data_IF_594009759276
#
_entry.id   IF_594009759276
#
_cell.length_a   1.000
_cell.length_b   1.000
_cell.length_c   1.000
_cell.angle_alpha   90.00
_cell.angle_beta   90.00
_cell.angle_gamma   90.00
#
_symmetry.space_group_name_H-M   'P 1'
#
loop_
_entity.id
_entity.type
_entity.pdbx_description
1 polymer ?
#
# COMPACT_ATOMS: atom_id res chain seq x y z
N UNK A 1 -4.64 -5.84 1.16
CA UNK A 1 -4.26 -6.36 1.98
C UNK A 1 -3.54 -6.90 2.75
N UNK A 2 -3.22 -7.66 3.96
CA UNK A 2 -2.21 -7.74 4.51
C UNK A 2 -2.25 -9.54 5.16
N UNK A 3 -1.45 -10.10 4.73
CA UNK A 3 -1.75 -11.51 5.12
C UNK A 3 0.50 -11.74 5.99
N UNK A 4 0.43 -13.55 7.04
CA UNK A 4 1.79 -13.31 7.60
C UNK A 4 2.99 -13.50 6.34
N UNK A 5 3.04 -13.36 5.32
CA UNK A 5 3.68 -13.66 4.63
C UNK A 5 3.92 -12.62 3.56
N UNK A 6 3.00 -11.77 3.17
CA UNK A 6 3.10 -10.77 2.06
C UNK A 6 1.92 -9.53 2.30
N UNK A 7 2.16 -8.38 1.70
CA UNK A 7 1.11 -7.15 1.64
C UNK A 7 0.84 -7.52 -0.44
N UNK A 8 -0.64 -7.57 -0.13
CA UNK A 8 -0.91 -7.49 -1.49
C UNK A 8 -1.80 -5.60 -1.53
N UNK A 9 -1.20 -5.04 -2.91
CA UNK A 9 -1.59 -3.72 -3.05
C UNK A 9 -2.59 -3.55 -4.26
N UNK A 10 -3.87 -3.47 -3.77
CA UNK A 10 -4.36 -2.68 -5.41
C UNK A 10 -4.64 -1.86 -5.44
N UNK A 11 -5.04 -0.92 -6.70
CA UNK A 11 -5.45 0.46 -6.86
C UNK A 11 -7.34 0.05 -6.80
N UNK A 12 -7.51 1.65 -6.02
CA UNK A 12 -9.54 1.03 -6.01
C UNK A 12 -9.80 1.85 -7.63
N UNK A 13 -9.53 2.18 -7.88
CA UNK A 13 -9.71 2.97 -9.82
C UNK A 13 -10.66 1.62 -10.32
N UNK A 14 -11.43 2.14 -10.86
CA UNK A 14 -11.96 0.90 -11.92
C UNK A 14 -11.60 0.57 -13.08
N UNK A 15 -11.11 -0.77 -13.44
CA UNK A 15 -10.05 -1.20 -14.12
C UNK A 15 -8.78 -1.72 -13.82
N UNK A 16 -8.26 -2.05 -12.47
CA UNK A 16 -7.08 -2.02 -12.32
C UNK A 16 -7.29 -3.67 -11.48
N UNK A 17 -6.84 -4.48 -12.51
CA UNK A 17 -7.17 -5.77 -11.94
C UNK A 17 -5.37 -6.43 -11.77
N UNK A 18 -4.29 -5.21 -11.71
CA UNK A 18 -3.12 -5.92 -11.46
C UNK A 18 -3.05 -5.92 -9.96
N UNK A 19 -2.19 -6.46 -8.92
CA UNK A 19 -2.38 -6.28 -7.50
C UNK A 19 -0.70 -6.37 -7.12
N UNK A 20 0.16 -5.99 -6.88
CA UNK A 20 1.46 -6.06 -6.13
C UNK A 20 1.52 -6.24 -4.97
N UNK A 21 2.02 -7.79 -4.82
CA UNK A 21 2.53 -8.51 -3.56
C UNK A 21 4.22 -7.93 -3.67
N UNK A 22 4.07 -7.98 -2.28
CA UNK A 22 5.22 -7.30 -1.42
C UNK A 22 5.67 -8.85 -0.41
N UNK A 23 6.72 -9.20 -0.99
CA UNK A 23 7.21 -10.23 0.37
C UNK A 23 7.60 -9.94 1.57
N UNK A 24 7.53 -10.25 2.61
CA UNK A 24 7.72 -9.54 3.83
C UNK A 24 9.31 -10.12 4.13
N UNK A 25 9.86 -11.22 3.56
CA UNK A 25 10.88 -11.60 3.79
C UNK A 25 12.39 -11.51 2.69
N UNK A 26 11.43 -11.83 1.73
CA UNK A 26 12.51 -10.94 0.67
C UNK A 26 12.63 -9.97 0.25
N UNK A 27 11.63 -9.12 0.81
CA UNK A 27 11.58 -7.56 0.27
C UNK A 27 11.16 -7.79 -1.11
N UNK A 28 11.05 -8.81 -1.93
CA UNK A 28 10.85 -8.65 -3.72
C UNK A 28 9.32 -8.34 -3.91
N UNK A 29 8.93 -7.44 -4.92
CA UNK A 29 8.39 -6.54 -5.32
C UNK A 29 7.67 -7.26 -6.76
N UNK A 30 6.18 -8.25 -7.08
CA UNK A 30 5.91 -8.54 -8.22
C UNK A 30 4.26 -8.28 -8.51
N UNK A 31 4.46 -8.35 -9.70
CA UNK A 31 3.11 -8.22 -10.14
C UNK A 31 2.36 -9.41 -9.89
N UNK A 32 1.03 -9.30 -9.53
CA UNK A 32 -0.19 -10.81 -9.44
C UNK A 32 -0.94 -10.04 -9.61
N UNK A 33 -2.62 -11.05 -9.74
CA UNK A 33 -3.50 -10.83 -9.76
C UNK A 33 -4.80 -11.07 -8.75
N UNK A 34 -5.89 -10.34 -8.89
CA UNK A 34 -6.81 -10.16 -7.49
C UNK A 34 -7.11 -11.75 -6.98
N UNK A 35 -7.21 -12.88 -8.08
CA UNK A 35 -6.87 -14.45 -7.59
C UNK A 35 -6.45 -14.86 -6.83
N UNK A 36 -5.31 -14.12 -6.67
CA UNK A 36 -4.16 -14.54 -5.50
C UNK A 36 -4.01 -13.99 -4.26
N UNK A 37 -5.10 -13.19 -4.14
CA UNK A 37 -5.13 -12.67 -2.75
C UNK A 37 -5.96 -13.58 -1.58
N UNK A 38 -5.22 -14.07 -0.64
CA UNK A 38 -5.90 -15.14 0.13
C UNK A 38 -7.53 -14.49 0.52
N UNK A 39 -8.36 -15.52 0.95
CA UNK A 39 -9.43 -14.48 1.54
C UNK A 39 -9.67 -14.60 2.86
N UNK A 40 -8.39 -15.14 3.51
CA UNK A 40 -7.71 -14.94 5.17
C UNK A 40 -7.22 -13.53 4.99
N UNK A 41 -6.86 -12.86 3.86
CA UNK A 41 -6.47 -11.28 4.21
C UNK A 41 -6.79 -9.92 4.50
N UNK A 42 -6.45 -9.44 5.47
CA UNK A 42 -7.00 -8.64 6.07
C UNK A 42 -6.92 -7.00 5.25
N UNK A 43 -7.87 -6.63 4.71
CA UNK A 43 -8.41 -5.32 4.13
C UNK A 43 -7.97 -4.13 4.61
N UNK A 44 -7.57 -3.36 3.79
CA UNK A 44 -7.29 -2.04 4.80
C UNK A 44 -6.86 -0.85 3.57
N UNK A 45 -7.48 0.36 3.74
CA UNK A 45 -7.96 1.56 3.03
C UNK A 45 -6.45 2.26 3.04
N UNK A 46 -5.61 2.52 1.83
CA UNK A 46 -4.63 3.56 2.28
C UNK A 46 -4.32 4.83 1.52
N UNK A 47 -3.88 5.85 1.36
CA UNK A 47 -3.59 6.71 0.44
C UNK A 47 -3.13 6.60 -0.31
N UNK A 48 -1.49 5.74 -0.15
CA UNK A 48 -0.41 5.80 -0.69
C UNK A 48 0.55 4.54 -0.23
N UNK A 49 1.36 4.64 -1.25
CA UNK A 49 2.58 3.80 -0.11
C UNK A 49 3.74 4.61 -0.17
N UNK A 50 4.71 5.30 1.02
CA UNK A 50 5.56 5.82 0.87
C UNK A 50 6.95 5.27 0.58
N UNK A 51 7.30 3.78 1.09
CA UNK A 51 7.85 3.04 0.50
C UNK A 51 8.15 1.86 1.95
N UNK A 52 9.64 1.41 1.10
CA UNK A 52 10.15 0.09 2.66
C UNK A 52 10.96 0.80 3.66
N UNK A 53 11.13 0.27 4.58
CA UNK A 53 12.28 0.50 5.33
C UNK A 53 12.52 -0.91 6.16
N UNK A 54 13.95 -1.00 6.37
CA UNK A 54 14.17 -1.95 7.52
C UNK A 54 14.73 -1.63 9.12
N UNK A 55 14.17 -2.34 8.98
CA UNK A 55 13.95 -2.00 11.13
C UNK A 55 14.55 -3.17 11.58
N UNK A 56 15.16 -3.14 13.20
CA UNK A 56 15.65 -4.47 13.70
C UNK A 56 14.96 -5.91 13.63
N UNK A 57 13.51 -5.64 13.90
CA UNK A 57 13.04 -6.94 13.33
C UNK A 57 12.16 -7.65 12.07
N UNK A 58 12.71 -6.37 10.60
CA UNK A 58 13.03 -7.01 9.45
C UNK A 58 12.23 -5.55 9.09
N UNK A 59 11.99 -6.32 7.09
CA UNK A 59 11.17 -4.89 6.50
C UNK A 59 9.94 -4.96 6.47
N UNK A 60 9.61 -3.61 6.86
CA UNK A 60 8.61 -2.81 7.08
C UNK A 60 8.05 -1.98 5.64
N UNK A 61 6.78 -1.86 5.60
CA UNK A 61 6.10 -1.08 4.56
C UNK A 61 5.40 0.12 5.38
N UNK A 62 6.26 1.51 4.90
CA UNK A 62 5.45 2.68 5.42
C UNK A 62 3.95 3.39 4.61
N UNK A 63 3.03 3.40 5.22
CA UNK A 63 1.62 3.63 4.24
C UNK A 63 1.54 4.91 4.55
N UNK A 64 0.46 5.89 3.70
CA UNK A 64 -0.42 7.16 3.98
C UNK A 64 -2.03 6.35 4.88
N UNK A 65 -1.89 6.39 6.24
CA UNK A 65 -3.35 6.41 6.33
C UNK A 65 -3.89 7.06 6.52
N UNK A 66 -4.15 8.72 6.48
CA UNK A 66 -4.79 9.89 5.93
C UNK A 66 -4.37 11.07 5.03
N UNK A 67 -5.20 11.46 4.98
CA UNK A 67 -4.81 12.40 3.30
C UNK A 67 -5.89 13.96 4.11
N UNK A 68 -4.91 15.28 3.91
CA UNK A 68 -5.74 16.35 3.79
C UNK A 68 -5.35 17.05 2.20
N UNK A 69 -6.50 17.80 1.87
CA UNK A 69 -6.29 18.13 0.48
C UNK A 69 -5.93 19.55 1.57
N UNK A 70 -4.91 20.34 0.79
CA UNK A 70 -4.17 21.42 1.37
C UNK A 70 -4.58 22.69 -0.15
N UNK A 71 -4.56 22.37 -0.96
CA UNK A 71 -4.69 23.43 -2.10
C UNK A 71 -5.04 22.85 -3.57
N UNK A 72 -5.30 23.56 -4.40
CA UNK A 72 -5.00 23.03 -6.05
C UNK A 72 -4.35 23.92 -6.92
N UNK A 73 -3.55 23.37 -7.79
CA UNK A 73 -2.70 24.25 -8.83
C UNK A 73 -3.34 23.35 -10.21
N UNK A 74 -3.64 24.90 -10.77
CA UNK A 74 -4.22 23.81 -12.26
C UNK A 74 -5.16 22.75 -12.42
N UNK A 75 -5.74 23.28 -11.65
CA UNK A 75 -6.69 21.82 -11.45
C UNK A 75 -6.82 20.40 -10.67
N UNK A 76 -5.53 20.26 -10.38
CA UNK A 76 -4.30 19.16 -9.53
C UNK A 76 -4.83 19.67 -8.55
N UNK A 77 -5.56 18.97 -7.06
CA UNK A 77 -5.22 18.56 -6.11
C UNK A 77 -4.19 18.55 -5.50
N UNK A 78 -3.44 19.15 -4.56
CA UNK A 78 -2.65 18.80 -3.47
C UNK A 78 -2.96 18.32 -2.14
N UNK A 79 -2.45 17.52 -1.89
CA UNK A 79 -2.72 16.62 -0.78
C UNK A 79 -1.39 16.78 0.10
N UNK A 80 -1.97 16.83 1.04
CA UNK A 80 -0.70 16.66 2.54
C UNK A 80 -1.24 15.17 3.02
N UNK A 81 -0.01 14.21 3.04
CA UNK A 81 -0.53 12.88 4.60
C UNK A 81 -0.31 13.72 5.84
N UNK A 82 -1.34 13.19 6.25
CA UNK A 82 -1.28 14.09 7.89
C UNK A 82 -1.18 12.65 8.96
N UNK A 83 -1.18 11.10 8.67
CA UNK A 83 -1.45 9.75 9.55
C UNK A 83 -0.85 8.77 8.49
N UNK A 84 0.70 7.97 9.24
CA UNK A 84 1.21 6.99 8.58
C UNK A 84 1.18 6.13 9.37
N UNK A 85 1.12 5.12 8.87
CA UNK A 85 1.44 3.21 9.45
C UNK A 85 2.81 2.87 9.34
N UNK A 86 3.40 1.94 9.79
CA UNK A 86 4.21 1.07 9.69
C UNK A 86 3.97 -0.52 10.05
N UNK A 87 3.64 -1.11 8.42
CA UNK A 87 3.17 -2.15 8.14
C UNK A 87 4.26 -3.42 8.45
#
# INVERSE_FOLDING_TARGET
HITPEKFYVEACDDGADDVLAIDRVSTEVTLTVKKDVPPSAVTRPIFGILGTIRLVAGTYLIVITKKKKVGEIFGHAIWKATDFDIL
#
